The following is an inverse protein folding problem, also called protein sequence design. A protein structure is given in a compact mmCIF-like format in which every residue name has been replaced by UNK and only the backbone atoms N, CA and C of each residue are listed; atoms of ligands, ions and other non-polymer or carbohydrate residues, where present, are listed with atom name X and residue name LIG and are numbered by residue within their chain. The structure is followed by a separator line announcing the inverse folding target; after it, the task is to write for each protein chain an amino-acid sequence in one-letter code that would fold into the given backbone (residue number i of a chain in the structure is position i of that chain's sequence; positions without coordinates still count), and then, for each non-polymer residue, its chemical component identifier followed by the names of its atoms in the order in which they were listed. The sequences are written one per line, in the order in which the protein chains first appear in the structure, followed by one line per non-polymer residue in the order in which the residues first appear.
data_IF_109353794136
#
_entry.id   IF_109353794136
#
_cell.length_a   1.000
_cell.length_b   1.000
_cell.length_c   1.000
_cell.angle_alpha   90.00
_cell.angle_beta   90.00
_cell.angle_gamma   90.00
#
_symmetry.space_group_name_H-M   'P 1'
#
loop_
_entity.id
_entity.type
_entity.pdbx_description
1 polymer ?
#
# COMPACT_ATOMS: atom_id res chain seq x y z
N UNK A 1 -10.89 -1.49 -20.95
CA UNK A 1 -9.77 -1.80 -20.21
C UNK A 1 -9.92 -0.90 -18.96
N UNK A 2 -10.07 -1.18 -17.87
CA UNK A 2 -9.81 -0.28 -16.85
C UNK A 2 -9.72 -1.69 -15.56
N UNK A 3 -9.52 -2.61 -15.79
CA UNK A 3 -9.50 -3.78 -14.56
C UNK A 3 -8.83 -3.95 -13.72
N UNK A 4 -7.87 -2.53 -13.01
CA UNK A 4 -6.47 -2.66 -12.14
C UNK A 4 -6.77 -0.77 -11.32
N UNK A 5 -8.04 -0.76 -11.25
CA UNK A 5 -8.06 0.74 -10.82
C UNK A 5 -7.73 0.72 -9.07
N UNK A 6 -7.56 0.11 -8.65
CA UNK A 6 -7.25 0.25 -7.05
C UNK A 6 -5.73 -0.14 -6.99
N UNK A 7 -5.30 -0.80 -8.38
CA UNK A 7 -3.35 -1.03 -8.57
C UNK A 7 -3.09 0.32 -8.62
N UNK A 8 -3.71 1.01 -9.36
CA UNK A 8 -3.23 2.46 -9.97
C UNK A 8 -3.40 3.62 -8.95
N UNK A 9 -4.00 3.30 -8.11
CA UNK A 9 -4.21 4.07 -6.80
C UNK A 9 -3.54 3.41 -5.62
N UNK A 10 -3.34 2.52 -5.53
CA UNK A 10 -1.67 1.77 -4.56
C UNK A 10 -0.74 2.71 -5.37
N UNK A 11 -0.22 2.25 -6.54
CA UNK A 11 0.87 2.95 -7.10
C UNK A 11 1.19 4.55 -7.18
N UNK A 12 0.31 5.34 -7.12
CA UNK A 12 -0.14 6.25 -6.70
C UNK A 12 0.50 7.09 -5.38
N UNK A 13 -0.22 6.00 -4.57
CA UNK A 13 0.31 6.36 -2.97
C UNK A 13 1.73 5.85 -2.82
N UNK A 14 2.53 5.41 -3.39
CA UNK A 14 4.00 4.71 -3.18
C UNK A 14 4.46 5.65 -3.82
N UNK A 15 4.33 6.96 -4.76
CA UNK A 15 4.89 7.96 -5.38
C UNK A 15 5.11 9.04 -4.19
N UNK A 16 4.05 9.02 -2.82
CA UNK A 16 4.63 9.63 -1.99
C UNK A 16 6.09 9.65 -1.15
N UNK A 17 6.77 10.31 -0.92
CA UNK A 17 7.93 10.62 -0.27
C UNK A 17 7.80 11.32 0.62
N UNK A 18 8.21 11.24 1.93
CA UNK A 18 8.04 9.69 2.46
C UNK A 18 6.41 9.16 2.48
N UNK A 19 7.15 8.12 2.50
CA UNK A 19 5.54 7.09 2.32
C UNK A 19 5.12 7.42 4.10
N UNK A 20 3.63 7.78 4.40
CA UNK A 20 3.28 7.83 5.22
C UNK A 20 2.31 6.83 6.06
N UNK A 21 1.88 7.13 7.00
CA UNK A 21 1.27 5.91 7.90
C UNK A 21 -0.64 6.31 7.45
N UNK A 22 -0.55 7.54 6.91
CA UNK A 22 -1.90 8.01 6.17
C UNK A 22 -1.69 7.33 4.56
N UNK A 23 -0.16 6.96 3.54
CA UNK A 23 -0.11 6.64 2.75
C UNK A 23 -0.85 4.42 2.80
N UNK A 24 -0.02 4.09 3.89
CA UNK A 24 -0.17 2.92 4.72
C UNK A 24 -1.85 2.43 4.71
N UNK A 25 -2.49 3.28 5.38
CA UNK A 25 -3.81 2.85 5.71
C UNK A 25 -4.71 2.88 4.11
N UNK A 26 -4.42 3.96 3.94
CA UNK A 26 -4.89 3.55 2.57
C UNK A 26 -4.77 2.91 1.47
N UNK A 27 -3.66 2.23 1.60
CA UNK A 27 -3.20 0.41 1.12
C UNK A 27 -3.85 -0.12 1.55
N UNK A 28 -3.99 -0.15 2.60
CA UNK A 28 -4.64 -1.21 3.41
C UNK A 28 -5.96 -1.51 3.32
N UNK A 29 -6.70 -0.70 2.50
CA UNK A 29 -8.36 0.07 2.71
C UNK A 29 -8.32 -0.95 0.75
N UNK A 30 -7.28 -0.47 -0.21
CA UNK A 30 -6.95 -0.73 -0.91
C UNK A 30 -7.03 -2.30 -1.09
N UNK A 31 -6.00 -2.85 -0.24
CA UNK A 31 -5.79 -4.20 -0.63
C UNK A 31 -7.33 -4.99 0.05
N UNK A 32 -7.99 -4.51 0.51
CA UNK A 32 -9.04 -5.40 1.73
C UNK A 32 -10.06 -5.25 0.36
N UNK A 33 -10.10 -3.77 -0.49
CA UNK A 33 -11.28 -4.02 -1.56
C UNK A 33 -11.05 -4.63 -2.86
N UNK A 34 -9.49 -5.11 -3.04
CA UNK A 34 -8.83 -5.38 -4.04
C UNK A 34 -8.97 -7.39 -4.04
N UNK A 35 -9.54 -7.97 -5.20
CA UNK A 35 -10.10 -9.41 -5.22
C UNK A 35 -9.25 -9.76 -6.30
N UNK A 36 -8.65 -11.55 -5.71
CA UNK A 36 -8.11 -11.72 -6.84
C UNK A 36 -6.43 -11.47 -7.53
N UNK A 37 -6.40 -11.01 -8.75
CA UNK A 37 -4.85 -10.88 -9.05
C UNK A 37 -4.62 -9.50 -8.79
N UNK A 38 -5.90 -8.32 -8.45
CA UNK A 38 -5.98 -6.84 -8.07
C UNK A 38 -5.06 -7.06 -6.45
N UNK A 39 -5.45 -8.02 -5.93
CA UNK A 39 -4.90 -7.89 -4.19
C UNK A 39 -3.64 -8.60 -4.57
N UNK A 40 -3.12 -9.10 -5.10
CA UNK A 40 -1.74 -10.05 -5.24
C UNK A 40 -0.62 -9.15 -6.06
N UNK A 41 -1.53 -8.02 -6.64
CA UNK A 41 -0.54 -7.16 -6.97
C UNK A 41 -0.64 -5.96 -5.64
N UNK A 42 -1.54 -5.38 -5.50
CA UNK A 42 -1.02 -4.92 -4.54
C UNK A 42 -0.79 -5.39 -3.39
N UNK A 43 -0.29 -6.17 -2.92
CA UNK A 43 0.60 -7.25 -1.79
C UNK A 43 1.78 -6.72 -2.46
N UNK A 44 2.07 -6.88 -3.73
CA UNK A 44 3.65 -6.77 -3.75
C UNK A 44 4.04 -5.21 -3.39
N UNK A 45 3.53 -4.59 -3.99
CA UNK A 45 3.22 -3.17 -3.46
C UNK A 45 3.74 -2.45 -2.15
N UNK A 46 3.23 -3.47 -1.21
CA UNK A 46 3.28 -3.44 0.12
C UNK A 46 4.74 -3.76 0.43
N UNK A 47 5.24 -4.72 0.21
CA UNK A 47 7.02 -5.33 0.55
C UNK A 47 7.89 -3.90 -0.07
N UNK A 48 7.42 -3.22 -1.15
CA UNK A 48 8.18 -2.06 -1.78
C UNK A 48 8.20 -0.68 -1.05
N UNK A 49 6.45 -0.69 -0.47
CA UNK A 49 6.37 0.35 0.33
C UNK A 49 7.01 0.54 1.88
N UNK A 50 7.05 -0.88 2.40
CA UNK A 50 7.86 -1.68 3.72
C UNK A 50 9.46 -0.34 3.80
N UNK A 51 10.11 -1.06 2.31
CA UNK A 51 11.12 -0.43 2.30
C UNK A 51 11.37 1.38 2.15
N UNK A 52 10.39 1.58 1.70
CA UNK A 52 10.01 3.16 1.27
C UNK A 52 9.81 3.56 2.60
N UNK A 53 9.15 3.28 3.43
CA UNK A 53 8.11 3.57 4.69
C UNK A 53 9.14 4.52 5.75
N UNK A 54 8.63 5.08 6.38
CA UNK A 54 8.82 6.47 7.63
C UNK A 54 8.96 5.54 8.48
N UNK A 55 9.44 5.85 9.58
CA UNK A 55 9.63 5.19 10.98
C UNK A 55 8.45 4.39 11.74
N UNK A 56 7.44 5.87 11.57
CA UNK A 56 5.88 5.53 12.02
C UNK A 56 5.26 4.76 11.21
N UNK A 57 5.22 4.66 9.94
CA UNK A 57 4.41 3.97 8.89
C UNK A 57 4.98 2.25 9.04
N UNK A 58 6.69 2.40 9.33
CA UNK A 58 6.79 0.92 9.86
C UNK A 58 6.47 0.45 10.83
N UNK A 59 6.23 1.25 12.12
CA UNK A 59 6.20 0.57 13.55
C UNK A 59 4.09 0.07 13.36
N UNK A 60 3.72 0.88 12.33
CA UNK A 60 2.66 0.12 12.24
C UNK A 60 2.12 -0.76 11.04
N UNK A 61 3.06 -1.15 9.65
CA UNK A 61 3.30 -2.19 9.29
C UNK A 61 3.74 -3.66 10.34
N UNK A 62 4.44 -3.41 11.28
CA UNK A 62 5.17 -3.99 12.21
C UNK A 62 3.96 -4.79 13.13
N UNK A 63 2.89 -4.01 13.17
CA UNK A 63 2.38 -4.17 14.34
C UNK A 63 2.85 -3.98 15.73
N UNK A 64 3.46 -3.18 15.90
CA UNK A 64 4.38 -2.48 17.17
C UNK A 64 3.65 -1.71 17.55
N UNK A 65 2.54 -2.10 18.36
CA UNK A 65 1.37 -0.99 19.00
C UNK A 65 2.07 -0.87 20.49
#
# INVERSE_FOLDING_TARGET
MNSMMLLARAQTLLTHHPFTLADARALEALEEEAVGEEGLRIAELWEAALASADEDARRYLQGED
#
